data_IF_946608099674
#
_entry.id   IF_946608099674
#
_cell.length_a   1.000
_cell.length_b   1.000
_cell.length_c   1.000
_cell.angle_alpha   90.00
_cell.angle_beta   90.00
_cell.angle_gamma   90.00
#
_symmetry.space_group_name_H-M   'P 1'
#
loop_
_entity.id
_entity.type
_entity.pdbx_description
1 polymer ?
#
# COMPACT_ATOMS: atom_id res chain seq x y z
N UNK A 1 19.47 10.39 -5.12
CA UNK A 1 19.49 8.85 -4.32
C UNK A 1 17.90 9.63 -5.12
N UNK A 2 17.20 8.06 -5.12
CA UNK A 2 15.71 8.10 -5.17
C UNK A 2 15.00 8.64 -3.81
N UNK A 3 15.81 8.07 -2.72
CA UNK A 3 15.36 8.46 -0.94
C UNK A 3 15.21 10.04 -1.42
N UNK A 4 16.48 10.66 -1.69
CA UNK A 4 16.12 12.20 -1.71
C UNK A 4 14.82 12.97 -3.03
N UNK A 5 14.67 12.00 -3.89
CA UNK A 5 13.28 12.29 -4.59
C UNK A 5 12.10 12.66 -3.53
N UNK A 6 11.73 11.67 -2.80
CA UNK A 6 10.44 11.28 -2.11
C UNK A 6 10.49 12.64 -0.98
N UNK A 7 11.70 13.32 -0.59
CA UNK A 7 11.65 14.40 0.33
C UNK A 7 11.05 15.43 -0.75
N UNK A 8 10.84 15.65 -2.03
CA UNK A 8 10.93 16.94 -2.83
C UNK A 8 9.26 17.18 -3.19
N UNK A 9 8.40 16.30 -2.68
CA UNK A 9 6.94 16.32 -3.40
C UNK A 9 7.02 16.11 -5.02
N UNK A 10 8.00 16.05 -5.07
CA UNK A 10 8.28 15.81 -6.86
C UNK A 10 8.29 14.45 -7.74
N UNK A 11 7.49 13.65 -7.03
CA UNK A 11 6.98 12.35 -7.65
C UNK A 11 5.59 12.92 -8.27
N UNK A 12 5.47 11.62 -9.48
CA UNK A 12 4.07 11.36 -9.84
C UNK A 12 2.81 11.51 -8.83
N UNK A 13 1.37 12.51 -8.77
CA UNK A 13 0.53 12.78 -8.35
C UNK A 13 1.11 13.55 -6.79
N UNK A 14 2.22 13.80 -6.72
CA UNK A 14 2.33 15.14 -5.92
C UNK A 14 2.71 14.55 -4.33
N UNK A 15 1.96 15.25 -3.48
CA UNK A 15 3.04 14.98 -2.17
C UNK A 15 2.05 13.73 -1.62
N UNK A 16 2.62 12.66 -0.79
CA UNK A 16 2.16 12.13 0.03
C UNK A 16 1.16 11.94 0.84
N UNK A 17 1.95 12.92 1.95
CA UNK A 17 1.07 12.91 2.70
C UNK A 17 0.02 13.45 2.46
N UNK A 18 -0.25 14.89 1.44
CA UNK A 18 -1.40 15.28 1.91
C UNK A 18 -2.67 14.63 0.71
N UNK A 19 -1.71 13.48 -0.07
CA UNK A 19 -2.65 12.47 -0.63
C UNK A 19 -3.64 11.56 0.73
N UNK A 20 -2.91 11.12 1.37
CA UNK A 20 -3.33 9.99 2.92
C UNK A 20 -4.39 11.14 3.71
N UNK A 21 -3.41 12.49 3.54
CA UNK A 21 -4.51 13.11 4.84
C UNK A 21 -5.96 13.81 4.27
N UNK A 22 -5.53 14.05 3.15
CA UNK A 22 -6.76 14.43 1.89
C UNK A 22 -7.82 13.48 2.21
N UNK A 23 -8.00 12.20 1.81
CA UNK A 23 -8.43 11.16 2.20
C UNK A 23 -9.39 10.77 3.29
N UNK A 24 -8.32 10.78 4.36
CA UNK A 24 -8.49 10.43 5.65
C UNK A 24 -9.72 11.54 6.02
N UNK A 25 -9.61 13.25 5.93
CA UNK A 25 -10.80 14.04 6.62
C UNK A 25 -11.77 13.94 5.21
N UNK A 26 -11.80 13.26 4.04
CA UNK A 26 -13.09 12.90 3.45
C UNK A 26 -13.77 11.63 3.66
N UNK A 27 -13.10 10.47 4.14
CA UNK A 27 -14.02 9.49 5.17
C UNK A 27 -14.93 10.18 5.72
N UNK A 28 -14.72 11.22 6.73
CA UNK A 28 -15.75 11.80 7.92
C UNK A 28 -17.18 12.15 7.15
N UNK A 29 -16.54 12.73 5.36
CA UNK A 29 -17.79 13.49 5.00
C UNK A 29 -18.57 12.38 4.03
N UNK A 30 -18.21 11.24 3.25
CA UNK A 30 -18.09 10.59 2.03
C UNK A 30 -18.29 9.06 2.72
N UNK A 31 -19.29 8.31 2.36
CA UNK A 31 -18.93 6.58 2.15
C UNK A 31 -17.58 6.30 1.60
N UNK A 32 -16.91 6.30 2.40
CA UNK A 32 -15.12 5.53 1.68
C UNK A 32 -14.78 4.90 2.50
N UNK A 33 -14.31 3.74 2.08
CA UNK A 33 -13.82 2.76 2.92
C UNK A 33 -12.22 2.52 2.81
N UNK A 34 -11.57 3.48 4.10
CA UNK A 34 -10.40 3.76 4.52
C UNK A 34 -9.33 2.20 4.75
N UNK A 35 -8.35 1.75 4.20
CA UNK A 35 -8.20 0.46 4.52
C UNK A 35 -6.46 0.54 4.73
N UNK A 36 -5.44 -0.21 4.71
CA UNK A 36 -3.81 -0.09 5.32
C UNK A 36 -3.67 -1.11 4.91
N UNK A 37 -2.45 -1.01 3.90
CA UNK A 37 -1.75 -2.21 3.35
C UNK A 37 -1.55 -3.00 4.51
N UNK A 38 -1.12 -2.80 5.62
CA UNK A 38 -0.57 -3.53 6.65
C UNK A 38 -1.51 -4.30 7.37
N UNK A 39 -2.70 -3.92 7.42
CA UNK A 39 -4.19 -4.81 7.82
C UNK A 39 -4.19 -5.43 6.87
N UNK A 40 -4.02 -5.55 5.66
CA UNK A 40 -4.09 -6.66 4.44
C UNK A 40 -3.44 -7.83 4.68
N UNK A 41 -2.05 -7.06 5.12
CA UNK A 41 -0.97 -7.93 4.90
C UNK A 41 -1.03 -9.17 6.34
N UNK A 42 -0.97 -8.39 7.65
CA UNK A 42 -1.53 -9.23 8.75
C UNK A 42 -3.09 -10.12 9.00
N UNK A 43 -3.78 -9.38 8.45
CA UNK A 43 -5.41 -10.19 8.43
C UNK A 43 -5.54 -10.44 7.25
N UNK A 44 -5.69 -10.52 5.98
CA UNK A 44 -6.14 -10.61 4.70
C UNK A 44 -7.78 -11.02 4.68
N UNK A 45 -8.34 -11.96 5.69
CA UNK A 45 -9.55 -12.48 5.45
C UNK A 45 -10.23 -11.21 6.27
N UNK A 46 -9.96 -10.59 7.48
CA UNK A 46 -10.68 -9.57 8.13
C UNK A 46 -11.12 -8.46 7.22
N UNK A 47 -10.19 -8.05 6.33
CA UNK A 47 -10.26 -6.65 5.61
C UNK A 47 -10.71 -7.34 4.44
N UNK A 48 -11.49 -8.47 3.75
CA UNK A 48 -11.78 -8.90 2.82
C UNK A 48 -13.56 -8.67 3.51
N UNK A 49 -13.93 -9.69 4.91
CA UNK A 49 -14.84 -8.64 5.37
C UNK A 49 -15.70 -7.58 5.37
N UNK A 50 -14.10 -6.86 5.71
CA UNK A 50 -14.87 -5.14 6.07
C UNK A 50 -15.17 -5.20 4.33
N UNK A 51 -14.73 -5.44 3.42
CA UNK A 51 -14.58 -4.88 1.91
C UNK A 51 -16.14 -5.10 1.56
N UNK A 52 -16.87 -6.93 1.90
CA UNK A 52 -17.76 -7.14 1.57
C UNK A 52 -19.01 -6.60 2.19
N UNK A 53 -18.97 -6.37 3.47
CA UNK A 53 -19.65 -5.40 4.58
C UNK A 53 -19.97 -3.58 3.91
N UNK A 54 -18.95 -3.54 3.44
CA UNK A 54 -18.77 -1.74 2.76
C UNK A 54 -19.92 -2.33 1.40
N UNK A 55 -19.60 -2.85 0.86
CA UNK A 55 -20.38 -3.56 -0.42
C UNK A 55 -21.79 -4.26 -0.46
N UNK A 56 -22.12 -4.31 1.04
CA UNK A 56 -23.25 -4.86 1.08
C UNK A 56 -23.31 -6.34 0.45
N UNK A 57 -22.64 -7.02 0.74
CA UNK A 57 -22.11 -8.39 -0.04
C UNK A 57 -22.76 -9.05 1.30
N UNK A 58 -23.04 -10.16 1.54
CA UNK A 58 -23.45 -10.80 2.70
C UNK A 58 -21.90 -12.07 2.29
N UNK A 59 -21.49 -11.99 3.94
CA UNK A 59 -20.18 -12.74 4.30
C UNK A 59 -20.44 -13.71 3.68
N UNK A 60 -19.58 -14.50 3.12
CA UNK A 60 -19.68 -16.18 2.98
C UNK A 60 -18.53 -16.32 3.13
N UNK A 61 -17.98 -17.02 4.12
CA UNK A 61 -16.35 -17.23 4.60
C UNK A 61 -15.85 -18.23 3.69
N UNK A 62 -16.41 -19.39 2.75
CA UNK A 62 -16.27 -20.06 1.78
C UNK A 62 -15.39 -18.93 0.37
N UNK A 63 -16.18 -17.85 0.51
CA UNK A 63 -15.79 -17.18 -0.30
C UNK A 63 -14.65 -15.93 0.30
N UNK A 64 -14.38 -15.68 0.84
CA UNK A 64 -13.71 -15.01 1.88
C UNK A 64 -12.20 -15.86 1.42
N UNK A 65 -11.97 -17.30 1.99
CA UNK A 65 -10.76 -18.00 1.53
C UNK A 65 -10.41 -18.13 0.50
N UNK A 66 -11.48 -18.41 -0.75
CA UNK A 66 -11.04 -18.19 -1.88
C UNK A 66 -10.92 -17.04 -2.34
N UNK A 67 -11.14 -15.78 -2.26
CA UNK A 67 -10.69 -14.42 -2.33
C UNK A 67 -9.06 -13.92 -1.66
N UNK A 68 -9.07 -14.36 -0.35
CA UNK A 68 -7.93 -14.29 0.42
C UNK A 68 -6.78 -15.20 -0.18
N UNK A 69 -7.15 -16.68 -0.61
CA UNK A 69 -5.65 -17.29 -2.11
C UNK A 69 -5.66 -16.96 -3.18
N UNK A 70 -6.50 -16.65 -3.41
CA UNK A 70 -6.81 -16.17 -4.96
C UNK A 70 -5.95 -14.28 -5.65
N UNK A 71 -5.96 -13.91 -4.52
CA UNK A 71 -5.63 -12.04 -3.98
C UNK A 71 -4.38 -12.45 -3.62
N UNK A 72 -3.60 -13.87 -2.95
CA UNK A 72 -2.47 -13.61 -2.28
C UNK A 72 -1.40 -13.25 -3.35
N UNK A 73 -0.47 -12.87 -3.07
CA UNK A 73 0.88 -12.37 -3.39
C UNK A 73 1.41 -13.25 -4.49
N UNK A 74 1.84 -15.08 -3.82
CA UNK A 74 2.18 -16.15 -4.45
C UNK A 74 1.05 -15.78 -5.47
N UNK A 75 0.34 -16.38 -5.75
CA UNK A 75 -1.38 -16.56 -6.68
C UNK A 75 -0.65 -15.30 -7.92
N UNK A 76 -0.80 -13.84 -7.62
CA UNK A 76 -0.60 -12.59 -7.95
C UNK A 76 0.33 -12.98 -8.56
N UNK A 77 1.25 -12.76 -8.30
CA UNK A 77 2.45 -12.86 -8.77
C UNK A 77 2.96 -13.73 -10.13
N UNK A 78 2.24 -14.75 -9.93
CA UNK A 78 2.37 -15.76 -11.09
C UNK A 78 1.31 -15.39 -12.12
N UNK A 79 0.06 -14.72 -11.96
CA UNK A 79 -0.79 -14.33 -12.34
C UNK A 79 -0.74 -13.63 -13.55
N UNK A 80 -0.87 -13.95 -15.15
CA UNK A 80 -0.44 -13.14 -16.10
C UNK A 80 -1.24 -11.36 -16.35
N UNK A 81 -2.58 -11.70 -15.96
CA UNK A 81 -3.66 -10.59 -15.95
C UNK A 81 -3.40 -9.76 -14.53
N UNK A 82 -2.51 -10.08 -13.63
CA UNK A 82 -2.11 -9.22 -12.55
C UNK A 82 -0.80 -9.00 -12.54
N UNK A 83 0.21 -9.76 -12.82
CA UNK A 83 1.66 -8.85 -12.80
C UNK A 83 1.95 -8.22 -14.00
N UNK A 84 1.25 -7.61 -15.04
CA UNK A 84 1.80 -6.55 -15.53
C UNK A 84 2.93 -7.44 -16.75
N UNK A 85 3.40 -8.41 -16.76
CA UNK A 85 3.93 -9.11 -17.92
C UNK A 85 4.14 -8.91 -19.44
N UNK A 86 3.03 -8.51 -19.12
CA UNK A 86 2.48 -9.06 -20.91
C UNK A 86 2.53 -7.26 -21.27
N UNK A 87 3.09 -6.61 -20.21
CA UNK A 87 3.28 -4.81 -20.75
C UNK A 87 4.62 -5.10 -21.88
N UNK A 88 4.56 -4.21 -22.95
CA UNK A 88 6.17 -4.00 -23.35
C UNK A 88 7.26 -3.66 -22.24
N UNK A 89 8.63 -4.00 -22.45
CA UNK A 89 9.63 -3.40 -21.62
C UNK A 89 10.32 -2.44 -21.95
N UNK A 90 9.36 -1.65 -23.27
CA UNK A 90 9.54 0.22 -23.30
C UNK A 90 8.44 0.60 -21.87
N UNK A 91 7.22 0.30 -21.99
CA UNK A 91 6.55 0.39 -20.74
C UNK A 91 7.17 -0.14 -19.49
N UNK A 92 7.32 -1.53 -19.42
CA UNK A 92 7.62 -1.32 -18.16
C UNK A 92 8.74 -2.85 -18.16
N UNK A 93 10.33 -2.53 -17.90
CA UNK A 93 11.17 -3.47 -17.69
C UNK A 93 11.30 -4.53 -16.69
N UNK A 94 10.79 -5.41 -16.57
CA UNK A 94 10.41 -6.64 -15.46
C UNK A 94 11.84 -7.57 -15.40
N UNK A 95 12.61 -6.79 -16.25
CA UNK A 95 13.78 -7.36 -16.25
C UNK A 95 15.52 -6.39 -15.08
N UNK A 96 14.63 -5.36 -14.87
CA UNK A 96 15.14 -4.87 -14.20
C UNK A 96 14.74 -4.99 -12.47
N UNK A 97 13.68 -4.72 -12.42
CA UNK A 97 12.51 -5.05 -11.28
C UNK A 97 11.27 -5.51 -11.87
N UNK A 98 10.47 -6.59 -11.61
CA UNK A 98 9.23 -6.92 -11.41
C UNK A 98 8.19 -6.09 -10.93
N UNK A 99 6.81 -6.03 -11.48
CA UNK A 99 5.92 -5.47 -11.02
C UNK A 99 5.74 -6.08 -9.38
N UNK A 100 5.40 -7.08 -9.49
CA UNK A 100 4.96 -7.59 -7.81
C UNK A 100 6.60 -7.99 -7.24
N UNK A 101 7.06 -7.02 -7.00
CA UNK A 101 8.74 -7.38 -6.24
C UNK A 101 8.77 -8.03 -5.36
N UNK A 102 8.09 -7.99 -4.08
CA UNK A 102 8.10 -8.71 -2.61
C UNK A 102 6.63 -8.47 -1.73
N UNK A 103 5.95 -8.23 -1.97
CA UNK A 103 4.69 -8.24 -1.42
C UNK A 103 4.84 -8.17 0.52
N UNK A 104 5.69 -7.53 0.87
CA UNK A 104 6.18 -7.52 2.27
C UNK A 104 5.83 -5.88 2.95
N UNK A 105 5.52 -5.80 4.10
CA UNK A 105 6.15 -4.55 4.80
C UNK A 105 7.56 -4.62 5.45
N UNK A 106 8.03 -3.54 5.51
CA UNK A 106 9.53 -3.37 6.68
C UNK A 106 10.49 -3.74 5.43
N UNK A 107 10.27 -3.64 4.18
CA UNK A 107 11.41 -3.84 3.26
C UNK A 107 12.18 -2.21 3.60
N UNK A 108 11.53 -1.28 3.69
CA UNK A 108 12.34 0.22 4.16
C UNK A 108 13.76 -0.01 4.69
N UNK A 109 13.77 -0.93 5.85
CA UNK A 109 15.05 -1.11 6.69
C UNK A 109 16.44 -1.64 5.59
N UNK A 110 16.16 -2.28 4.51
CA UNK A 110 16.88 -2.88 3.71
C UNK A 110 17.23 -1.60 2.59
N UNK A 111 16.44 -0.49 2.39
CA UNK A 111 16.64 0.46 1.89
C UNK A 111 17.32 1.80 2.25
N UNK A 112 17.13 2.08 3.26
CA UNK A 112 17.43 3.04 4.11
C UNK A 112 18.73 3.05 5.10
N UNK A 113 19.39 4.14 5.21
CA UNK A 113 20.56 4.32 6.13
C UNK A 113 20.11 5.04 7.26
N UNK A 114 20.61 4.66 8.12
CA UNK A 114 20.24 4.84 9.53
C UNK A 114 19.89 6.52 9.54
N UNK A 115 21.29 7.86 8.75
CA UNK A 115 20.77 9.12 8.78
C UNK A 115 19.68 9.49 7.72
N UNK A 116 19.45 9.18 6.85
CA UNK A 116 17.89 8.91 6.14
C UNK A 116 16.88 8.16 7.17
N UNK A 117 16.71 7.37 7.27
CA UNK A 117 15.73 7.56 7.81
C UNK A 117 15.53 8.33 9.26
N UNK A 118 16.27 8.45 10.15
CA UNK A 118 16.36 9.81 10.91
C UNK A 118 16.08 11.16 10.25
N UNK A 119 16.31 11.41 9.15
CA UNK A 119 15.76 12.74 8.60
C UNK A 119 14.08 12.30 8.01
N UNK A 120 13.83 10.89 7.75
CA UNK A 120 12.53 10.93 6.99
C UNK A 120 11.56 11.26 8.51
N UNK A 121 11.83 10.21 9.21
CA UNK A 121 11.47 10.64 10.59
C UNK A 121 10.94 11.96 11.08
N UNK A 122 11.60 12.84 10.82
CA UNK A 122 11.70 13.85 11.51
C UNK A 122 10.42 14.18 10.40
N UNK A 123 10.63 15.09 9.24
CA UNK A 123 9.80 15.45 8.55
C UNK A 123 8.43 14.79 8.22
N UNK A 124 8.48 13.37 8.28
CA UNK A 124 6.98 12.76 8.64
C UNK A 124 6.50 13.21 9.89
N UNK A 125 7.24 13.07 11.51
CA UNK A 125 6.02 13.96 12.25
C UNK A 125 5.63 15.25 11.93
N UNK A 126 6.67 15.80 11.52
CA UNK A 126 6.14 17.53 11.08
C UNK A 126 4.87 17.32 10.24
N UNK A 127 4.80 16.57 9.25
CA UNK A 127 3.83 16.42 8.19
C UNK A 127 2.48 16.10 8.41
N UNK A 128 2.59 15.38 9.17
CA UNK A 128 1.34 14.23 10.14
C UNK A 128 0.91 15.06 11.49
N UNK A 129 1.39 16.45 11.19
CA UNK A 129 1.54 16.87 13.03
C UNK A 129 -0.24 17.08 12.85
N UNK A 130 -0.97 17.12 13.90
CA UNK A 130 -2.45 17.39 13.71
C UNK A 130 -3.42 16.04 13.07
N UNK A 131 -2.83 15.28 12.20
CA UNK A 131 -4.30 13.94 12.21
C UNK A 131 -4.09 13.16 13.22
N UNK A 132 -5.10 12.51 12.91
CA UNK A 132 -5.78 11.08 13.86
C UNK A 132 -5.10 9.66 13.10
N UNK A 133 -4.83 10.42 11.83
CA UNK A 133 -4.10 9.18 10.91
C UNK A 133 -2.93 8.37 11.53
N UNK A 134 -2.78 7.23 11.31
CA UNK A 134 -1.46 6.30 12.11
C UNK A 134 -0.93 5.82 11.28
N UNK A 135 0.12 5.13 10.98
CA UNK A 135 0.44 3.98 10.00
C UNK A 135 1.48 3.53 10.49
N UNK A 136 1.29 1.73 10.11
CA UNK A 136 1.97 0.86 11.13
C UNK A 136 3.67 0.67 9.94
N UNK A 137 4.82 0.91 10.31
CA UNK A 137 5.69 0.65 9.44
C UNK A 137 6.51 -0.94 9.44
N UNK A 138 5.97 -1.61 10.19
CA UNK A 138 5.96 -3.17 10.12
C UNK A 138 4.76 -4.20 10.38
N UNK A 139 4.85 -5.13 10.90
CA UNK A 139 3.92 -6.19 11.07
C UNK A 139 3.98 -7.45 11.91
#
# INVERSE_FOLDING_TARGET
>A
SFTSILFLSSVSFGSWYDHVKGWWDLMKKYRILYLFYEDLKEDPEREIRKIMEFLERPVDENLVKKISHHTSFKVMSQNQMANYKSLPTSVMDHTVSPFMRKGVAGDWKNQFTVAQNERFDENYKMQMTGTTLQFRTEI
#
